data_IF_203422191680
#
_entry.id   IF_203422191680
#
_cell.length_a   1.000
_cell.length_b   1.000
_cell.length_c   1.000
_cell.angle_alpha   90.00
_cell.angle_beta   90.00
_cell.angle_gamma   90.00
#
_symmetry.space_group_name_H-M   'P 1'
#
loop_
_entity.id
_entity.type
_entity.pdbx_description
1 polymer ?
#
# COMPACT_ATOMS: atom_id res chain seq x y z
N UNK A 1 4.45 -27.97 -12.68
CA UNK A 1 3.73 -28.97 -14.44
C UNK A 1 1.96 -28.51 -14.18
N UNK A 2 1.73 -29.13 -12.72
CA UNK A 2 -0.01 -29.40 -12.38
C UNK A 2 -0.11 -27.78 -12.54
N UNK A 3 0.19 -26.45 -11.88
CA UNK A 3 0.48 -25.53 -11.89
C UNK A 3 0.27 -24.51 -13.03
N UNK A 4 0.94 -24.59 -13.86
CA UNK A 4 1.28 -24.20 -15.29
C UNK A 4 -0.03 -24.89 -16.02
N UNK A 5 -0.54 -25.85 -16.11
CA UNK A 5 -1.83 -26.06 -16.70
C UNK A 5 -3.01 -25.99 -15.64
N UNK A 6 -2.99 -25.58 -14.21
CA UNK A 6 -3.97 -24.47 -13.95
C UNK A 6 -4.05 -23.21 -14.07
N UNK A 7 -3.05 -22.66 -14.34
CA UNK A 7 -3.17 -20.81 -14.42
C UNK A 7 -3.53 -20.92 -16.39
N UNK A 8 -2.86 -21.87 -16.92
CA UNK A 8 -3.46 -22.10 -18.32
C UNK A 8 -4.93 -21.94 -18.46
N UNK A 9 -5.33 -23.36 -17.89
CA UNK A 9 -7.13 -23.60 -17.97
C UNK A 9 -7.71 -22.26 -17.22
N UNK A 10 -7.25 -21.64 -16.23
CA UNK A 10 -7.86 -20.81 -15.71
C UNK A 10 -8.18 -19.16 -16.51
N UNK A 11 -7.12 -19.19 -17.12
CA UNK A 11 -6.52 -18.12 -18.28
C UNK A 11 -7.71 -18.11 -19.90
N UNK A 12 -7.46 -19.28 -20.12
CA UNK A 12 -8.46 -20.03 -20.85
C UNK A 12 -9.62 -20.20 -20.70
N UNK A 13 -10.29 -20.10 -19.55
CA UNK A 13 -11.68 -19.87 -19.05
C UNK A 13 -11.83 -18.41 -18.84
N UNK A 14 -11.23 -17.56 -18.59
CA UNK A 14 -11.15 -16.21 -18.57
C UNK A 14 -11.41 -15.51 -20.17
N UNK A 15 -10.49 -16.33 -20.85
CA UNK A 15 -10.29 -15.45 -22.28
C UNK A 15 -11.57 -15.71 -23.01
N UNK A 16 -12.49 -17.37 -22.63
CA UNK A 16 -13.73 -18.00 -22.99
C UNK A 16 -14.66 -16.95 -22.72
N UNK A 17 -14.74 -16.60 -21.78
CA UNK A 17 -16.15 -15.83 -21.27
C UNK A 17 -15.77 -14.65 -21.46
N UNK A 18 -14.39 -14.28 -21.54
CA UNK A 18 -14.71 -12.59 -22.17
C UNK A 18 -15.17 -12.27 -24.04
N UNK A 19 -14.68 -13.69 -24.18
CA UNK A 19 -15.21 -13.65 -25.81
C UNK A 19 -16.45 -13.65 -26.42
N UNK A 20 -17.19 -14.61 -24.76
CA UNK A 20 -18.88 -14.72 -24.93
C UNK A 20 -19.50 -13.91 -24.52
N UNK A 21 -19.06 -12.93 -24.04
CA UNK A 21 -19.50 -11.53 -23.55
C UNK A 21 -20.10 -10.79 -25.07
N UNK A 22 -19.27 -10.40 -25.64
CA UNK A 22 -19.53 -9.50 -27.00
C UNK A 22 -21.03 -10.63 -27.99
N UNK A 23 -21.30 -11.71 -27.62
CA UNK A 23 -22.17 -12.52 -28.92
C UNK A 23 -23.56 -12.50 -27.98
N UNK A 24 -23.98 -12.10 -27.52
CA UNK A 24 -24.99 -13.05 -27.06
C UNK A 24 -26.00 -11.44 -26.67
N UNK A 25 -27.55 -10.84 -27.47
CA UNK A 25 -28.32 -9.65 -26.90
C UNK A 25 -29.40 -9.81 -25.95
N UNK A 26 -29.36 -11.33 -25.20
CA UNK A 26 -30.48 -12.34 -24.44
C UNK A 26 -29.64 -11.44 -23.24
N UNK A 27 -30.40 -11.19 -22.04
CA UNK A 27 -30.25 -10.58 -20.94
C UNK A 27 -29.90 -10.61 -19.77
N UNK A 28 -30.75 -12.53 -19.60
CA UNK A 28 -30.82 -13.21 -19.08
C UNK A 28 -30.35 -15.23 -19.19
N UNK A 29 -29.20 -16.05 -18.57
CA UNK A 29 -29.04 -15.67 -17.40
C UNK A 29 -27.30 -15.34 -16.66
N UNK A 30 -26.64 -14.21 -17.93
CA UNK A 30 -25.19 -13.80 -17.54
C UNK A 30 -24.79 -13.73 -16.04
N UNK A 31 -26.29 -12.52 -15.73
CA UNK A 31 -26.28 -11.79 -14.56
C UNK A 31 -26.06 -12.97 -13.31
N UNK A 32 -26.42 -13.76 -13.65
CA UNK A 32 -26.69 -15.15 -11.93
C UNK A 32 -25.07 -16.17 -12.49
N UNK A 33 -24.86 -16.42 -13.98
CA UNK A 33 -23.72 -17.22 -14.29
C UNK A 33 -22.55 -17.27 -13.51
N UNK A 34 -22.04 -15.84 -13.74
CA UNK A 34 -20.69 -15.35 -13.60
C UNK A 34 -20.57 -14.88 -11.91
N UNK A 35 -21.33 -14.67 -11.39
CA UNK A 35 -20.94 -14.87 -10.03
C UNK A 35 -21.00 -16.25 -9.12
N UNK A 36 -21.83 -17.01 -9.80
CA UNK A 36 -21.58 -18.22 -9.03
C UNK A 36 -20.54 -19.35 -9.64
N UNK A 37 -19.92 -19.26 -10.85
CA UNK A 37 -18.50 -19.18 -11.12
C UNK A 37 -17.87 -18.68 -10.26
N UNK A 38 -17.81 -17.62 -10.63
CA UNK A 38 -16.40 -17.06 -9.74
C UNK A 38 -16.69 -17.56 -8.34
N UNK A 39 -17.62 -17.40 -7.26
CA UNK A 39 -17.79 -18.17 -6.44
C UNK A 39 -16.78 -19.82 -6.36
N UNK A 40 -17.44 -20.56 -6.89
CA UNK A 40 -17.26 -21.72 -6.73
C UNK A 40 -15.49 -21.69 -7.26
N UNK A 41 -14.75 -20.69 -8.57
CA UNK A 41 -13.57 -20.66 -8.47
C UNK A 41 -12.46 -19.99 -7.41
N UNK A 42 -13.17 -19.36 -6.78
CA UNK A 42 -12.54 -18.63 -5.72
C UNK A 42 -12.42 -19.52 -4.19
N UNK A 43 -13.36 -20.37 -4.05
CA UNK A 43 -13.80 -21.89 -3.57
C UNK A 43 -12.58 -22.95 -3.33
N UNK A 44 -12.48 -23.00 -4.99
CA UNK A 44 -11.67 -24.01 -5.23
C UNK A 44 -10.13 -23.37 -5.25
N UNK A 45 -9.80 -22.36 -5.87
CA UNK A 45 -8.30 -21.56 -5.48
C UNK A 45 -8.27 -21.71 -3.83
N UNK A 46 -9.11 -21.37 -2.87
CA UNK A 46 -9.02 -21.32 -1.56
C UNK A 46 -8.64 -22.47 -1.01
N UNK A 47 -9.60 -23.67 -1.27
CA UNK A 47 -8.90 -25.07 -1.41
C UNK A 47 -7.27 -25.57 -1.64
N UNK A 48 -7.50 -25.44 -2.75
CA UNK A 48 -6.13 -25.17 -3.40
C UNK A 48 -4.45 -24.66 -2.31
N UNK A 49 -4.81 -23.10 -1.89
CA UNK A 49 -3.99 -22.74 -1.31
C UNK A 49 -3.98 -23.48 0.82
N UNK A 50 -4.85 -24.04 0.63
CA UNK A 50 -4.82 -24.84 1.56
C UNK A 50 -3.61 -26.20 1.76
N UNK A 51 -3.70 -26.58 0.38
CA UNK A 51 -3.22 -27.59 0.03
C UNK A 51 -1.38 -27.63 -0.50
N UNK A 52 -1.47 -26.36 -0.99
CA UNK A 52 -0.05 -26.15 -1.67
C UNK A 52 0.76 -24.81 -0.40
N UNK A 53 1.58 -26.02 0.78
CA UNK A 53 2.84 -25.13 1.63
C UNK A 53 2.51 -23.54 1.74
N UNK A 54 1.29 -23.62 2.47
CA UNK A 54 1.15 -22.52 3.90
C UNK A 54 0.69 -20.81 3.17
N UNK A 55 1.91 -20.20 2.42
CA UNK A 55 1.70 -19.04 2.05
C UNK A 55 1.55 -18.63 0.61
N UNK A 56 2.26 -19.32 -0.12
CA UNK A 56 2.39 -19.22 -1.80
C UNK A 56 1.12 -19.46 -2.22
N UNK A 57 0.28 -20.80 -1.88
CA UNK A 57 -1.28 -20.39 -2.33
C UNK A 57 -2.24 -19.83 -1.97
N UNK A 58 -2.03 -18.99 -0.84
CA UNK A 58 -2.80 -18.04 -0.94
C UNK A 58 -2.73 -16.75 -1.24
N UNK A 59 -1.51 -16.47 -2.10
CA UNK A 59 -0.76 -15.75 -2.98
C UNK A 59 -1.46 -15.82 -4.19
N UNK A 60 -1.50 -16.71 -4.82
CA UNK A 60 -1.88 -17.20 -5.99
C UNK A 60 -3.52 -16.93 -6.21
N UNK A 61 -4.21 -17.68 -5.17
CA UNK A 61 -5.56 -17.63 -4.97
C UNK A 61 -6.17 -15.77 -4.70
N UNK A 62 -5.45 -15.53 -3.87
CA UNK A 62 -5.85 -13.68 -3.93
C UNK A 62 -5.70 -13.19 -5.56
N UNK A 63 -4.58 -13.19 -5.93
CA UNK A 63 -4.23 -12.64 -7.25
C UNK A 63 -5.43 -13.52 -8.46
N UNK A 64 -5.84 -14.56 -8.87
CA UNK A 64 -6.35 -15.31 -9.34
C UNK A 64 -8.23 -14.44 -8.79
N UNK A 65 -8.67 -14.31 -7.46
CA UNK A 65 -10.10 -13.96 -7.20
C UNK A 65 -9.86 -12.52 -7.40
N UNK A 66 -8.81 -11.92 -7.79
CA UNK A 66 -8.51 -10.55 -8.20
C UNK A 66 -8.99 -10.51 -9.06
N UNK A 67 -8.77 -10.76 -10.49
CA UNK A 67 -8.28 -10.71 -11.97
C UNK A 67 -10.32 -11.26 -11.71
N UNK A 68 -10.76 -12.17 -11.51
CA UNK A 68 -11.92 -12.60 -11.65
C UNK A 68 -12.55 -11.55 -10.47
N UNK A 69 -12.53 -10.52 -9.33
CA UNK A 69 -13.57 -9.39 -9.28
C UNK A 69 -13.30 -8.16 -9.40
N UNK A 70 -11.88 -8.08 -10.36
CA UNK A 70 -12.02 -6.83 -11.44
C UNK A 70 -12.45 -7.20 -12.79
N UNK A 71 -12.88 -7.97 -12.85
CA UNK A 71 -13.85 -8.93 -14.40
C UNK A 71 -15.08 -8.53 -13.78
N UNK A 72 -16.13 -8.68 -12.65
CA UNK A 72 -17.06 -8.61 -12.31
C UNK A 72 -17.32 -7.39 -11.77
N UNK A 73 -17.14 -5.93 -11.51
CA UNK A 73 -17.01 -5.10 -10.80
C UNK A 73 -17.25 -4.02 -12.18
N UNK A 74 -17.14 -4.48 -13.39
CA UNK A 74 -17.77 -3.83 -14.66
C UNK A 74 -17.23 -2.10 -14.68
N UNK A 75 -15.87 -2.35 -15.63
CA UNK A 75 -15.23 -0.81 -15.70
C UNK A 75 -15.79 0.33 -15.94
N UNK A 76 -16.68 0.79 -15.15
CA UNK A 76 -17.21 2.51 -15.38
C UNK A 76 -16.07 3.47 -14.38
N UNK A 77 -16.65 4.42 -15.01
CA UNK A 77 -15.76 6.21 -14.48
C UNK A 77 -15.26 5.88 -13.48
N UNK A 78 -15.73 5.73 -12.17
CA UNK A 78 -14.82 5.85 -11.03
C UNK A 78 -14.77 4.30 -10.51
N UNK A 79 -15.03 3.28 -10.83
CA UNK A 79 -14.43 2.15 -10.90
C UNK A 79 -13.11 1.41 -10.12
N UNK A 80 -11.67 2.21 -11.03
CA UNK A 80 -11.00 2.13 -10.88
C UNK A 80 -9.96 2.27 -9.87
N UNK A 81 -10.52 2.56 -8.62
CA UNK A 81 -9.89 2.80 -7.49
C UNK A 81 -9.72 1.88 -6.57
N UNK A 82 -11.47 1.28 -6.17
CA UNK A 82 -11.32 -0.38 -6.01
C UNK A 82 -10.50 -1.24 -6.17
N UNK A 83 -10.50 -1.27 -7.21
CA UNK A 83 -9.12 -2.85 -7.61
C UNK A 83 -7.63 -2.61 -7.23
N UNK A 84 -7.64 -1.40 -7.28
CA UNK A 84 -6.34 -0.61 -6.80
C UNK A 84 -6.21 -0.72 -5.29
N UNK A 85 -6.89 -0.73 -4.52
CA UNK A 85 -6.98 -0.97 -2.94
C UNK A 85 -6.83 -2.44 -2.26
N UNK A 86 -7.77 -3.19 -3.02
CA UNK A 86 -7.89 -4.73 -3.05
C UNK A 86 -6.62 -5.36 -3.18
N UNK A 87 -5.81 -5.08 -4.68
CA UNK A 87 -4.78 -5.45 -4.75
C UNK A 87 -3.58 -5.05 -3.85
N UNK A 88 -3.67 -3.78 -3.20
CA UNK A 88 -2.54 -2.97 -2.17
C UNK A 88 -2.79 -3.87 -1.08
N UNK A 89 -4.07 -4.31 -0.64
CA UNK A 89 -4.57 -5.18 0.79
C UNK A 89 -3.77 -6.07 0.49
N UNK A 90 -3.73 -7.11 -0.66
CA UNK A 90 -3.15 -8.62 -0.46
C UNK A 90 -2.07 -8.56 -1.04
N UNK A 91 -1.13 -7.63 -1.50
CA UNK A 91 0.08 -7.13 -1.79
C UNK A 91 0.75 -7.16 -0.64
N UNK A 92 0.04 -6.18 0.23
CA UNK A 92 0.54 -5.71 1.40
C UNK A 92 0.63 -7.37 2.54
N UNK A 93 -0.64 -8.36 2.13
CA UNK A 93 -0.70 -9.30 3.53
C UNK A 93 0.57 -10.38 2.67
N UNK A 94 1.09 -10.32 1.75
CA UNK A 94 2.12 -10.94 1.26
C UNK A 94 3.40 -11.15 1.73
N UNK A 95 3.39 -9.45 1.44
CA UNK A 95 4.78 -8.67 1.90
C UNK A 95 4.54 -8.90 3.61
N UNK A 96 3.99 -8.87 4.29
CA UNK A 96 3.91 -9.35 5.51
C UNK A 96 3.87 -10.82 5.89
N UNK A 97 3.65 -11.94 5.26
CA UNK A 97 4.04 -13.08 5.04
C UNK A 97 5.72 -13.40 4.39
N UNK A 98 6.27 -12.99 3.64
CA UNK A 98 7.54 -12.75 3.33
C UNK A 98 8.52 -12.16 4.30
N UNK A 99 7.96 -11.19 5.04
CA UNK A 99 8.54 -10.74 6.06
C UNK A 99 8.79 -11.70 6.91
N UNK A 100 7.40 -12.46 7.47
CA UNK A 100 7.71 -13.22 8.41
C UNK A 100 8.64 -14.75 8.54
N UNK A 101 8.15 -15.12 7.10
CA UNK A 101 9.29 -16.19 6.35
C UNK A 101 11.01 -16.37 6.41
N UNK A 102 10.96 -15.14 6.20
CA UNK A 102 12.72 -14.16 6.56
C UNK A 102 13.14 -13.83 7.72
N UNK A 103 12.22 -13.36 8.74
CA UNK A 103 12.45 -13.23 10.12
C UNK A 103 12.48 -14.73 11.12
N UNK A 104 12.16 -15.67 10.67
CA UNK A 104 11.81 -17.09 11.08
C UNK A 104 11.18 -16.48 12.52
N UNK A 105 10.21 -15.72 12.39
CA UNK A 105 9.04 -15.55 13.33
C UNK A 105 7.76 -16.61 13.27
N UNK A 106 7.58 -17.83 14.41
CA UNK A 106 7.23 -18.39 14.62
C UNK A 106 5.37 -18.06 15.06
N UNK A 107 4.34 -18.18 14.19
CA UNK A 107 3.09 -17.59 14.95
C UNK A 107 2.67 -17.98 16.29
N UNK A 108 2.81 -18.72 16.53
CA UNK A 108 2.73 -19.44 18.06
C UNK A 108 3.44 -18.66 19.05
N UNK A 109 4.55 -18.17 18.41
CA UNK A 109 5.71 -17.55 20.15
C UNK A 109 5.59 -16.07 20.01
N UNK A 110 4.41 -15.33 18.69
CA UNK A 110 4.51 -13.54 19.32
C UNK A 110 3.67 -13.00 20.05
N UNK A 111 4.50 -12.75 20.96
CA UNK A 111 3.66 -11.88 22.24
C UNK A 111 3.29 -10.89 21.92
N UNK A 112 2.21 -10.66 21.64
CA UNK A 112 1.51 -9.66 21.25
C UNK A 112 1.34 -8.44 22.29
N UNK A 113 1.28 -8.92 23.84
CA UNK A 113 1.95 -7.94 24.70
C UNK A 113 2.83 -7.41 24.84
N UNK A 114 4.56 -7.05 23.85
CA UNK A 114 5.35 -6.58 23.68
C UNK A 114 5.10 -5.32 23.35
N UNK A 115 5.48 -4.35 23.83
CA UNK A 115 4.64 -2.86 23.93
C UNK A 115 5.14 -2.23 22.40
N UNK A 116 6.23 -2.69 21.76
CA UNK A 116 6.82 -2.15 20.38
C UNK A 116 6.07 -3.03 19.53
N UNK A 117 5.29 -4.12 19.48
CA UNK A 117 4.39 -4.74 18.23
C UNK A 117 3.33 -3.84 18.05
N UNK A 118 2.93 -3.53 19.47
CA UNK A 118 1.80 -2.57 19.35
C UNK A 118 1.69 -1.34 19.17
N UNK A 119 2.47 -0.90 19.44
CA UNK A 119 3.33 0.96 18.88
C UNK A 119 3.41 0.78 16.95
N UNK A 120 4.26 -0.59 16.99
CA UNK A 120 4.51 -0.95 15.19
C UNK A 120 2.73 -1.04 14.53
N UNK A 121 1.55 -1.44 14.88
CA UNK A 121 0.49 -1.76 14.70
C UNK A 121 -0.03 -0.28 15.14
N UNK A 122 -0.17 0.57 15.86
CA UNK A 122 -0.91 1.93 15.61
C UNK A 122 -0.18 2.60 14.41
N UNK A 123 1.72 2.87 14.58
CA UNK A 123 1.92 3.60 13.80
C UNK A 123 2.03 2.92 12.11
N UNK A 124 1.52 1.84 12.19
CA UNK A 124 0.99 1.11 10.97
C UNK A 124 0.23 1.61 10.24
N UNK A 125 -1.17 1.50 10.38
CA UNK A 125 -2.64 1.95 10.76
C UNK A 125 -2.33 3.78 10.47
N UNK A 126 -1.53 4.17 11.78
CA UNK A 126 -2.21 5.86 11.36
C UNK A 126 -1.43 6.55 10.29
N UNK A 127 -0.11 6.16 10.15
CA UNK A 127 0.66 6.77 9.15
C UNK A 127 0.93 6.59 7.97
N UNK A 128 -0.17 5.98 7.27
CA UNK A 128 -0.67 6.04 5.57
C UNK A 128 -1.45 7.16 5.84
N UNK A 129 -2.48 7.26 6.48
CA UNK A 129 -3.14 8.39 6.68
C UNK A 129 -3.05 10.00 6.58
N UNK A 130 -2.16 9.57 7.42
CA UNK A 130 -1.38 11.17 7.67
C UNK A 130 -0.69 11.87 7.15
N UNK A 131 0.28 10.34 6.30
CA UNK A 131 1.14 11.34 4.84
C UNK A 131 -0.05 11.66 4.30
N UNK A 132 -1.13 10.52 3.41
CA UNK A 132 -2.15 11.03 2.47
C UNK A 132 -2.99 12.20 2.86
N UNK A 133 -3.35 12.56 4.02
CA UNK A 133 -4.17 13.98 4.71
C UNK A 133 -3.05 14.74 4.24
N UNK A 134 -1.68 15.23 3.86
CA UNK A 134 -1.16 16.16 3.69
C UNK A 134 -1.32 16.37 2.45
N UNK A 135 -2.22 17.90 1.76
CA UNK A 135 -2.72 18.12 0.84
C UNK A 135 -1.42 18.87 0.32
N UNK A 136 -0.27 18.24 -0.89
CA UNK A 136 0.29 18.81 -1.72
C UNK A 136 0.16 19.00 -2.99
N UNK A 137 -0.19 19.63 -3.38
CA UNK A 137 0.05 19.96 -4.92
C UNK A 137 1.50 18.64 -5.84
N UNK A 138 0.69 18.10 -6.57
CA UNK A 138 1.58 17.09 -7.69
C UNK A 138 2.61 17.63 -7.90
N UNK A 139 3.66 16.81 -7.90
CA UNK A 139 5.22 17.09 -8.16
C UNK A 139 6.36 16.77 -6.96
N UNK A 140 7.48 17.62 -7.87
CA UNK A 140 8.48 17.19 -6.42
C UNK A 140 8.37 17.30 -5.12
N UNK A 141 7.60 18.21 -4.75
CA UNK A 141 7.60 18.82 -3.74
C UNK A 141 6.92 17.48 -2.78
N UNK A 142 5.85 17.26 -2.83
CA UNK A 142 4.44 15.92 -2.72
C UNK A 142 5.48 14.61 -2.67
N UNK A 143 6.10 14.46 -3.75
CA UNK A 143 7.63 13.22 -3.44
C UNK A 143 8.32 13.39 -1.90
N UNK A 144 9.19 14.69 -1.97
CA UNK A 144 10.04 14.82 -1.15
C UNK A 144 9.45 15.00 0.56
N UNK A 145 8.31 15.18 0.71
CA UNK A 145 7.67 15.93 1.64
C UNK A 145 6.95 14.49 2.03
N UNK A 146 6.48 13.91 1.33
CA UNK A 146 5.35 12.34 1.44
C UNK A 146 6.46 11.48 1.39
N UNK A 147 6.81 11.28 -0.25
CA UNK A 147 7.23 9.86 -0.40
C UNK A 147 8.55 9.50 0.58
N UNK A 148 9.63 10.60 0.77
CA UNK A 148 10.93 10.73 1.71
C UNK A 148 10.44 9.87 2.89
N UNK A 149 9.65 10.64 3.59
CA UNK A 149 9.22 10.39 4.88
C UNK A 149 8.68 9.34 4.81
N UNK A 150 7.17 8.89 3.96
CA UNK A 150 6.80 7.47 4.43
C UNK A 150 8.17 6.40 3.86
N UNK A 151 8.93 6.61 3.09
CA UNK A 151 10.29 5.51 2.58
C UNK A 151 11.11 5.24 3.47
N UNK A 152 11.42 6.41 4.63
CA UNK A 152 11.95 6.61 5.91
C UNK A 152 11.11 5.75 7.09
N UNK A 153 10.45 6.07 7.24
CA UNK A 153 9.17 5.78 8.29
C UNK A 153 9.87 4.23 8.65
N UNK A 154 9.49 2.80 7.78
CA UNK A 154 10.05 1.29 8.40
C UNK A 154 11.26 1.58 8.86
N UNK A 155 12.28 2.25 7.78
CA UNK A 155 13.88 2.46 8.47
C UNK A 155 13.95 2.85 9.78
N UNK A 156 13.58 3.67 10.10
CA UNK A 156 13.44 4.25 11.68
C UNK A 156 12.66 3.57 12.51
N UNK A 157 11.80 2.70 12.40
CA UNK A 157 11.03 1.72 13.21
C UNK A 157 11.96 0.29 12.95
N UNK A 158 12.47 -0.08 12.14
CA UNK A 158 13.50 -1.44 12.16
C UNK A 158 14.49 -0.72 13.15
N UNK A 159 15.20 0.57 12.86
CA UNK A 159 16.48 1.00 13.39
C UNK A 159 16.07 1.23 15.11
N UNK A 160 15.20 1.90 14.96
CA UNK A 160 14.75 2.07 16.90
C UNK A 160 14.44 1.16 17.56
N UNK A 161 13.24 0.08 17.03
CA UNK A 161 12.44 -0.90 17.64
C UNK A 161 12.45 -1.98 17.29
N UNK A 162 12.94 -2.45 16.33
CA UNK A 162 13.66 -4.06 16.11
C UNK A 162 12.57 -4.36 15.02
N UNK A 163 12.60 -5.72 14.78
CA UNK A 163 11.75 -6.31 13.57
C UNK A 163 10.21 -6.56 14.30
N UNK A 164 10.19 -6.62 15.71
CA UNK A 164 8.96 -6.55 16.48
C UNK A 164 7.82 -5.78 15.90
N UNK A 165 8.50 -4.24 15.85
CA UNK A 165 8.05 -3.29 15.73
C UNK A 165 7.50 -2.89 14.19
N UNK A 166 8.51 -3.83 13.70
CA UNK A 166 7.94 -3.81 12.00
C UNK A 166 7.36 -4.78 11.66
N UNK A 167 7.16 -6.03 12.25
CA UNK A 167 6.00 -6.88 12.22
C UNK A 167 4.49 -6.01 12.19
N UNK A 168 4.41 -5.72 13.49
CA UNK A 168 3.09 -4.57 13.92
C UNK A 168 3.26 -3.43 13.07
N UNK A 169 4.07 -2.65 12.29
CA UNK A 169 3.51 -1.66 11.15
C UNK A 169 2.83 -2.55 10.10
N UNK A 170 3.65 -3.63 10.01
CA UNK A 170 3.32 -4.48 8.66
C UNK A 170 1.75 -4.53 8.85
N UNK A 171 1.85 -5.19 9.70
CA UNK A 171 0.01 -5.50 10.49
C UNK A 171 -1.15 -4.50 10.42
N UNK A 172 -0.56 -3.41 11.37
CA UNK A 172 -1.07 -1.99 10.98
C UNK A 172 -1.34 -1.62 9.45
N UNK A 173 -0.08 -1.63 8.65
CA UNK A 173 -0.71 -1.30 7.38
C UNK A 173 -1.93 -1.84 6.83
N UNK A 174 -1.80 -3.33 6.43
CA UNK A 174 -3.04 -4.15 6.15
C UNK A 174 -4.64 -3.61 6.77
N UNK A 175 -4.33 -3.44 8.20
CA UNK A 175 -5.17 -2.69 8.64
C UNK A 175 -5.69 -1.37 8.44
N UNK A 176 -5.04 -0.29 7.76
CA UNK A 176 -5.22 0.38 7.72
C UNK A 176 -5.71 0.79 6.10
N UNK A 177 -5.15 -0.46 5.54
CA UNK A 177 -6.30 -0.78 4.03
C UNK A 177 -7.28 -1.02 4.18
N UNK A 178 -7.51 -1.98 5.21
CA UNK A 178 -9.04 -2.90 5.16
C UNK A 178 -9.87 -1.96 5.94
N UNK A 179 -9.87 -0.79 6.75
CA UNK A 179 -10.20 0.41 7.06
C UNK A 179 -10.54 1.45 6.02
N UNK A 180 -9.46 1.80 5.32
CA UNK A 180 -9.81 2.85 3.85
C UNK A 180 -10.52 2.08 2.52
N UNK A 181 -10.66 0.58 2.68
CA UNK A 181 -11.60 0.16 1.76
C UNK A 181 -12.94 0.06 2.63
N UNK A 182 -13.57 0.10 4.16
CA UNK A 182 -14.75 -0.15 4.86
C UNK A 182 -15.21 1.86 4.34
N UNK A 183 -14.24 2.60 4.73
CA UNK A 183 -14.51 3.97 4.39
C UNK A 183 -14.97 4.12 2.67
N UNK A 184 -14.32 3.54 1.62
CA UNK A 184 -14.79 4.09 0.55
C UNK A 184 -15.87 3.18 0.21
N UNK A 185 -16.62 2.36 1.20
CA UNK A 185 -17.71 1.92 0.49
C UNK A 185 -19.06 3.00 1.37
N UNK A 186 -18.56 3.29 2.49
CA UNK A 186 -19.75 4.76 3.35
C UNK A 186 -19.54 5.59 2.51
N UNK A 187 -18.37 6.05 1.72
CA UNK A 187 -18.11 7.35 1.50
C UNK A 187 -18.60 7.91 -0.10
N UNK A 188 -19.16 6.35 -0.77
CA UNK A 188 -19.77 6.40 -2.44
C UNK A 188 -20.15 7.70 -2.67
N UNK A 189 -20.42 8.45 -1.98
CA UNK A 189 -21.42 10.01 -2.40
C UNK A 189 -20.32 11.22 -1.95
N UNK A 190 -19.12 11.20 -1.18
CA UNK A 190 -18.41 12.37 -1.08
C UNK A 190 -17.12 12.67 -2.19
N UNK A 191 -16.66 13.16 -3.02
CA UNK A 191 -15.25 13.56 -3.77
C UNK A 191 -14.53 13.57 -3.09
N UNK A 192 -14.80 14.21 -1.81
CA UNK A 192 -13.12 14.59 -0.62
C UNK A 192 -12.64 13.53 -0.55
N UNK A 193 -13.48 12.71 0.08
CA UNK A 193 -12.79 11.04 0.69
C UNK A 193 -12.73 10.28 -0.59
N UNK A 194 -12.94 10.12 -1.28
CA UNK A 194 -12.46 9.35 -2.63
C UNK A 194 -10.40 9.71 -3.13
N UNK A 195 -10.66 11.41 -2.29
CA UNK A 195 -9.18 11.60 -3.46
C UNK A 195 -8.07 10.64 -2.67
N UNK A 196 -8.06 10.56 -1.10
CA UNK A 196 -7.18 9.86 -0.41
C UNK A 196 -6.96 8.31 -0.52
N UNK A 197 -8.15 7.79 -0.42
CA UNK A 197 -8.02 6.12 -1.06
C UNK A 197 -6.73 5.49 -1.95
N UNK A 198 -6.42 6.27 -2.75
CA UNK A 198 -5.25 5.65 -3.83
C UNK A 198 -3.77 6.12 -3.04
N UNK A 199 -3.96 7.35 -2.31
CA UNK A 199 -2.29 7.68 -1.91
C UNK A 199 -2.83 6.58 -0.57
N UNK A 200 -3.05 6.46 0.05
CA UNK A 200 -2.91 5.77 1.51
C UNK A 200 -2.64 3.75 1.16
N UNK A 201 -3.29 3.59 -0.29
CA UNK A 201 -2.80 2.16 -0.94
C UNK A 201 -1.59 2.37 -0.84
N UNK A 202 -1.02 2.88 -1.86
CA UNK A 202 -0.02 2.86 -3.01
C UNK A 202 1.43 3.32 -0.94
N UNK A 203 0.99 4.52 -0.63
CA UNK A 203 2.14 4.76 0.45
C UNK A 203 2.66 3.84 1.56
N UNK A 204 1.14 2.68 1.52
CA UNK A 204 1.00 1.52 2.52
C UNK A 204 1.89 0.44 1.88
N UNK A 205 1.68 0.47 0.74
CA UNK A 205 2.78 -0.79 -0.32
C UNK A 205 4.07 -0.43 -0.03
N UNK A 206 4.54 0.65 -0.50
CA UNK A 206 6.01 1.43 -0.51
C UNK A 206 6.36 0.68 1.23
N UNK A 207 5.78 1.57 2.33
CA UNK A 207 5.89 1.38 3.43
C UNK A 207 6.80 0.09 3.28
N UNK A 208 5.57 -1.11 3.31
CA UNK A 208 5.92 -2.59 3.21
C UNK A 208 6.76 -3.07 2.77
N UNK A 209 7.49 -2.57 1.43
CA UNK A 209 8.12 -2.80 0.85
C UNK A 209 9.53 -2.51 1.16
N UNK A 210 9.71 -1.32 1.67
CA UNK A 210 10.79 -1.18 2.72
C UNK A 210 10.93 -1.39 3.80
N UNK A 211 9.89 -2.52 4.30
CA UNK A 211 10.19 -2.43 5.60
C UNK A 211 10.55 -4.11 5.47
N UNK A 212 9.92 -4.99 4.35
CA UNK A 212 10.89 -6.07 3.69
C UNK A 212 11.84 -5.93 3.21
N UNK A 213 12.29 -5.46 2.78
CA UNK A 213 13.86 -5.27 1.86
C UNK A 213 15.04 -5.12 2.89
N UNK A 214 14.68 -4.18 3.87
CA UNK A 214 15.38 -3.86 4.61
C UNK A 214 15.64 -4.26 6.23
N UNK A 215 14.83 -5.41 6.32
CA UNK A 215 14.35 -6.07 7.69
C UNK A 215 15.73 -6.63 8.08
N UNK A 216 16.35 -7.33 7.11
CA UNK A 216 17.49 -7.97 7.37
C UNK A 216 18.86 -7.01 7.36
N UNK A 217 18.93 -6.25 6.29
CA UNK A 217 20.59 -5.45 6.28
C UNK A 217 20.49 -4.19 7.76
N UNK A 218 19.30 -4.23 8.24
CA UNK A 218 19.33 -3.20 9.41
C UNK A 218 19.71 -3.95 10.66
N UNK A 219 19.62 -5.48 10.70
CA UNK A 219 19.34 -5.86 11.95
C UNK A 219 20.69 -5.06 12.91
N UNK A 220 21.94 -5.26 12.56
CA UNK A 220 22.97 -4.57 13.01
C UNK A 220 22.65 -3.06 13.91
N UNK A 221 21.96 -1.91 13.31
CA UNK A 221 21.36 -1.35 13.96
C UNK A 221 20.50 -1.46 15.13
N UNK A 222 19.73 -2.41 15.46
CA UNK A 222 18.79 -2.66 16.12
C UNK A 222 20.12 -3.18 17.60
N UNK A 223 21.22 -3.88 17.07
CA UNK A 223 22.01 -4.11 18.15
C UNK A 223 22.85 -2.81 18.88
N UNK A 224 22.89 -1.87 18.48
CA UNK A 224 23.59 -0.79 18.84
C UNK A 224 23.45 -0.53 20.37
N UNK A 225 24.16 0.15 21.10
CA UNK A 225 23.83 0.31 22.56
C UNK A 225 22.64 1.47 22.68
N UNK A 226 22.14 1.45 23.94
CA UNK A 226 21.15 2.78 23.75
C UNK A 226 22.03 3.91 23.81
N UNK A 227 23.27 4.67 23.96
CA UNK A 227 23.56 6.09 23.46
C UNK A 227 24.03 5.71 22.31
N UNK A 228 24.36 4.67 21.61
CA UNK A 228 24.51 5.05 19.91
C UNK A 228 23.44 5.30 19.48
N UNK A 229 22.42 4.59 19.43
CA UNK A 229 20.20 5.04 19.41
C UNK A 229 19.88 6.31 19.27
N UNK A 230 20.67 6.93 20.63
CA UNK A 230 20.14 8.38 21.04
C UNK A 230 21.13 9.35 20.26
N UNK A 231 22.31 8.95 19.93
CA UNK A 231 23.16 10.30 18.93
C UNK A 231 22.32 10.03 17.36
N UNK A 232 22.00 8.42 16.95
CA UNK A 232 21.42 8.25 15.45
C UNK A 232 20.15 9.10 15.92
N UNK A 233 19.62 8.91 16.83
CA UNK A 233 18.18 9.64 16.58
C UNK A 233 18.14 11.22 16.49
N UNK A 234 19.03 11.46 17.16
CA UNK A 234 19.29 12.88 17.33
C UNK A 234 20.27 13.42 15.75
N UNK A 235 20.84 12.97 15.38
CA UNK A 235 21.21 12.39 13.41
C UNK A 235 20.27 12.98 12.76
N UNK A 236 19.29 11.67 13.17
CA UNK A 236 17.50 11.92 12.07
C UNK A 236 17.09 13.23 12.09
N UNK A 237 17.08 13.84 14.04
CA UNK A 237 16.06 14.69 14.19
C UNK A 237 16.70 15.86 13.60
N UNK A 238 17.77 16.15 13.44
CA UNK A 238 18.95 16.87 12.64
C UNK A 238 18.31 17.05 11.44
N UNK A 239 18.92 16.05 10.63
CA UNK A 239 18.50 16.24 9.24
C UNK A 239 17.33 16.32 9.18
N UNK A 240 16.31 16.10 9.59
CA UNK A 240 14.87 16.23 9.42
C UNK A 240 14.31 17.97 9.54
N UNK A 241 15.42 18.32 10.68
CA UNK A 241 15.08 19.85 10.95
C UNK A 241 16.14 20.64 9.84
N UNK A 242 17.08 20.33 9.27
CA UNK A 242 17.70 20.72 8.08
C UNK A 242 17.14 20.64 6.95
N UNK A 243 16.28 19.81 7.02
CA UNK A 243 15.71 19.04 5.27
C UNK A 243 14.11 19.79 5.38
N UNK A 244 13.79 20.47 6.58
CA UNK A 244 12.24 21.29 6.52
C UNK A 244 12.91 22.68 6.36
N UNK A 245 13.67 23.08 6.80
CA UNK A 245 14.39 24.26 6.83
C UNK A 245 14.74 24.79 4.93
N UNK A 246 15.44 23.60 4.59
CA UNK A 246 16.18 23.64 3.34
C UNK A 246 14.84 23.93 2.37
N UNK A 247 13.42 23.20 2.56
CA UNK A 247 12.23 23.10 1.82
C UNK A 247 11.73 24.38 2.13
N UNK A 248 12.12 24.76 2.99
CA UNK A 248 11.11 25.90 3.53
C UNK A 248 12.06 27.43 2.24
N UNK A 249 13.34 27.33 2.19
CA UNK A 249 13.81 28.31 1.41
C UNK A 249 13.66 28.01 -0.20
N UNK A 250 13.82 27.36 -0.18
CA UNK A 250 13.18 26.33 -1.43
C UNK A 250 11.92 27.12 -2.08
N UNK A 251 10.71 27.16 -0.83
CA UNK A 251 9.47 27.49 -1.13
C UNK A 251 9.18 29.20 -0.93
N UNK A 252 10.17 29.88 -0.04
CA UNK A 252 10.09 31.20 -0.17
C UNK A 252 10.76 31.92 -1.72
N UNK A 253 12.16 30.69 -1.84
CA UNK A 253 12.80 31.41 -3.59
C UNK A 253 11.64 31.25 -4.51
N UNK A 254 10.76 30.59 -4.85
CA UNK A 254 10.05 30.28 -5.57
C UNK A 254 8.67 31.39 -5.88
N UNK A 255 8.29 31.88 -4.99
CA UNK A 255 6.93 32.58 -4.66
C UNK A 255 8.22 34.17 -4.71
N UNK A 256 9.42 34.54 -4.76
CA UNK A 256 10.18 35.28 -4.75
C UNK A 256 9.86 35.45 -6.28
N UNK A 257 10.08 34.79 -6.87
CA UNK A 257 10.42 34.59 -8.54
C UNK A 257 9.12 34.69 -8.92
N UNK A 258 7.83 34.19 -8.58
CA UNK A 258 6.43 34.31 -9.07
C UNK A 258 5.82 35.90 -8.80
N UNK A 259 6.14 36.70 -7.57
CA UNK A 259 5.91 37.78 -7.36
C UNK A 259 6.59 38.98 -8.44
N UNK A 260 8.51 38.18 -8.46
CA UNK A 260 8.73 39.54 -9.74
C UNK A 260 8.51 39.33 -10.58
N UNK A 261 8.14 38.02 -11.25
CA UNK A 261 7.61 38.04 -12.48
C UNK A 261 6.26 38.24 -12.80
N UNK A 262 5.13 38.45 -12.41
CA UNK A 262 4.11 38.74 -12.37
C UNK A 262 4.17 40.67 -12.18
N UNK A 263 5.16 41.57 -11.62
CA UNK A 263 5.54 42.81 -11.66
C UNK A 263 5.74 43.05 -13.07
N UNK A 264 6.75 42.37 -13.42
CA UNK A 264 7.11 42.59 -14.48
C UNK A 264 6.21 42.47 -15.87
N UNK A 265 4.94 41.27 -16.30
CA UNK A 265 4.59 41.51 -16.71
C UNK A 265 3.43 42.74 -16.68
N UNK A 266 2.97 42.88 -15.65
CA UNK A 266 2.17 44.43 -15.36
C UNK A 266 2.81 45.82 -16.06
N UNK A 267 4.44 45.34 -16.09
CA UNK A 267 5.06 46.67 -16.52
C UNK A 267 5.08 46.70 -18.38
N UNK A 268 4.92 45.75 -18.25
CA UNK A 268 5.13 45.48 -19.87
C UNK A 268 3.34 45.71 -20.76
N UNK A 269 2.49 45.79 -19.83
CA UNK A 269 1.03 45.65 -20.95
C UNK A 269 0.87 47.35 -20.40
N UNK A 270 1.47 47.71 -19.52
CA UNK A 270 1.20 49.30 -19.33
C UNK A 270 2.56 50.48 -20.48
N UNK A 271 2.89 49.70 -21.76
CA UNK A 271 3.97 50.65 -22.20
C UNK A 271 3.46 50.02 -23.74
#
# INVERSE_FOLDING_TARGET
YWLLIAGFATALLSAWLALSAETTDEQWPRILQAPALSVILLVFLLALSFRLSAGFGAAAALVAGWAVAAAMLGFRSNAGRLPLQMLAIGANFLLLRLFLERSGFDFGEIDISLHYTLMGILLGMILPFVFSSLYLRQGLARVLLVGLPSALSPLLILAFWGPDAALGLLVGLVAAQAFSLLLSLISQQNPLSAAWQAPVGLISLGMALVAVQYSHPLVFLYELSRAQKAHLAGAVALLAVLWVFVLGLVKLRTRAREILASRNAVQEEAK
#
